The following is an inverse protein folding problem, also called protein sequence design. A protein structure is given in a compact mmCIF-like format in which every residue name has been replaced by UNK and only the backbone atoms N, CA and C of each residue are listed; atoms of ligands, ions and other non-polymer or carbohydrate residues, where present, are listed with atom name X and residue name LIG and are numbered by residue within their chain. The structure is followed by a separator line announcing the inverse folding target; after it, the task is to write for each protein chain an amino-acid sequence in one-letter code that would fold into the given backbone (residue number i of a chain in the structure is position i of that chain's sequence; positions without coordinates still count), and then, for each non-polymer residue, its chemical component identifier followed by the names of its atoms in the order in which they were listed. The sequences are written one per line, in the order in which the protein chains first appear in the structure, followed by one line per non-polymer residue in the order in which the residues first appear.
data_IF_317057104063
#
_entry.id   IF_317057104063
#
_cell.length_a   1.000
_cell.length_b   1.000
_cell.length_c   1.000
_cell.angle_alpha   90.00
_cell.angle_beta   90.00
_cell.angle_gamma   90.00
#
_symmetry.space_group_name_H-M   'P 1'
#
loop_
_entity.id
_entity.type
_entity.pdbx_description
1 polymer ?
#
# COMPACT_ATOMS: atom_id res chain seq x y z
N UNK A 1 0.29 -5.39 27.03
CA UNK A 1 1.36 -4.83 27.55
C UNK A 1 2.46 -4.76 26.31
N UNK A 2 3.09 -3.66 26.16
CA UNK A 2 3.63 -3.54 24.72
C UNK A 2 4.34 -5.10 23.81
N UNK A 3 4.81 -5.70 24.96
CA UNK A 3 5.39 -6.83 24.88
C UNK A 3 4.21 -7.99 24.44
N UNK A 4 3.44 -8.12 25.16
CA UNK A 4 2.01 -9.03 24.36
C UNK A 4 1.82 -8.36 22.97
N UNK A 5 1.37 -7.32 22.87
CA UNK A 5 1.26 -6.81 21.41
C UNK A 5 2.22 -7.14 20.27
N UNK A 6 3.38 -7.16 20.53
CA UNK A 6 4.46 -7.89 19.49
C UNK A 6 4.52 -8.94 19.45
N UNK A 7 4.19 -9.97 20.75
CA UNK A 7 4.13 -11.30 20.86
C UNK A 7 2.69 -11.74 19.77
N UNK A 8 2.10 -10.78 19.78
CA UNK A 8 0.80 -11.05 18.98
C UNK A 8 0.66 -11.19 17.49
N UNK A 9 1.85 -9.51 17.50
CA UNK A 9 2.16 -9.45 15.59
C UNK A 9 2.97 -10.46 15.33
N UNK A 10 4.42 -11.07 15.60
CA UNK A 10 4.81 -12.24 15.97
C UNK A 10 4.13 -13.12 15.12
N UNK A 11 3.19 -13.58 16.15
CA UNK A 11 2.36 -14.70 16.12
C UNK A 11 1.55 -14.66 15.19
N UNK A 12 0.80 -13.63 14.20
CA UNK A 12 0.24 -13.28 12.70
C UNK A 12 0.87 -13.58 11.82
N UNK A 13 1.82 -13.39 12.02
CA UNK A 13 2.98 -13.28 10.68
C UNK A 13 3.40 -14.48 10.67
N UNK A 14 3.74 -15.31 11.53
CA UNK A 14 4.35 -16.46 11.49
C UNK A 14 3.17 -17.50 10.98
N UNK A 15 1.79 -17.66 11.30
CA UNK A 15 0.84 -18.09 11.43
C UNK A 15 0.17 -17.52 9.60
N UNK A 16 0.84 -16.81 9.15
CA UNK A 16 0.31 -16.18 7.18
C UNK A 16 1.66 -16.90 7.02
N UNK A 17 2.78 -16.90 7.59
CA UNK A 17 3.73 -17.34 6.66
C UNK A 17 4.33 -19.12 6.53
N UNK A 18 3.24 -19.53 7.51
CA UNK A 18 2.87 -21.18 7.94
C UNK A 18 4.43 -21.64 8.22
N UNK A 19 5.58 -20.50 9.54
CA UNK A 19 6.47 -20.39 9.66
C UNK A 19 6.41 -20.81 11.31
N UNK A 20 7.59 -21.45 11.93
CA UNK A 20 7.75 -21.62 13.21
C UNK A 20 8.09 -20.02 13.75
N UNK A 21 7.28 -19.44 14.78
CA UNK A 21 7.68 -18.65 15.66
C UNK A 21 9.26 -18.11 15.92
N UNK A 22 10.17 -19.42 16.31
CA UNK A 22 11.54 -19.83 16.50
C UNK A 22 12.31 -18.72 14.98
N UNK A 23 11.58 -19.59 14.12
CA UNK A 23 12.26 -19.21 13.03
C UNK A 23 12.29 -17.56 12.36
N UNK A 24 10.74 -17.32 12.46
CA UNK A 24 10.69 -15.92 12.37
C UNK A 24 11.47 -14.80 13.07
N UNK A 25 11.51 -15.30 14.17
CA UNK A 25 12.68 -14.54 15.67
C UNK A 25 14.07 -14.29 14.53
N UNK A 26 14.47 -15.70 14.24
CA UNK A 26 15.62 -15.08 13.87
C UNK A 26 15.76 -14.73 12.56
N UNK A 27 15.01 -14.61 11.62
CA UNK A 27 14.81 -13.72 10.44
C UNK A 27 14.95 -12.21 10.86
N UNK A 28 13.90 -12.02 11.85
CA UNK A 28 13.28 -10.65 12.48
C UNK A 28 14.95 -10.43 12.76
N UNK A 29 15.38 -10.78 14.05
CA UNK A 29 17.01 -10.82 14.28
C UNK A 29 18.25 -10.59 13.00
N UNK A 30 17.80 -11.33 12.47
CA UNK A 30 18.76 -10.92 10.78
C UNK A 30 18.39 -9.83 10.24
N UNK A 31 17.40 -9.39 9.76
CA UNK A 31 16.82 -8.38 8.98
C UNK A 31 17.13 -6.97 9.86
N UNK A 32 17.01 -6.85 11.33
CA UNK A 32 17.24 -5.77 12.12
C UNK A 32 18.40 -5.55 12.97
N UNK A 33 19.45 -6.72 12.31
CA UNK A 33 21.03 -6.97 12.81
C UNK A 33 20.75 -7.22 13.96
N UNK A 34 20.03 -7.31 14.74
CA UNK A 34 19.82 -8.24 16.40
C UNK A 34 19.89 -9.50 16.29
N UNK A 35 20.35 -10.02 17.51
CA UNK A 35 19.98 -10.90 17.83
C UNK A 35 18.72 -11.80 18.27
N UNK A 36 18.41 -12.43 18.26
CA UNK A 36 17.09 -13.44 18.81
C UNK A 36 16.80 -13.08 19.83
N UNK A 37 17.82 -12.65 20.66
CA UNK A 37 17.83 -12.86 22.51
C UNK A 37 17.47 -11.19 22.33
N UNK A 38 17.77 -11.03 21.79
CA UNK A 38 17.14 -9.02 21.64
C UNK A 38 15.30 -9.19 21.12
N UNK A 39 15.02 -9.74 20.21
CA UNK A 39 13.64 -10.09 20.11
C UNK A 39 13.13 -10.65 21.29
N UNK A 40 13.12 -11.33 21.89
CA UNK A 40 12.85 -12.52 23.19
C UNK A 40 12.65 -11.28 23.91
N UNK A 41 13.56 -10.60 24.38
CA UNK A 41 13.78 -9.45 25.21
C UNK A 41 12.62 -8.66 25.36
N UNK A 42 12.14 -8.04 23.92
CA UNK A 42 11.09 -7.01 23.83
C UNK A 42 10.21 -7.51 23.97
N UNK A 43 9.63 -8.92 23.75
CA UNK A 43 8.73 -9.60 23.59
C UNK A 43 7.88 -9.76 25.07
N UNK A 44 9.37 -10.37 25.94
CA UNK A 44 8.88 -9.08 27.23
C UNK A 44 8.62 -8.28 28.18
N UNK A 45 8.79 -7.24 27.51
CA UNK A 45 8.32 -6.37 27.42
C UNK A 45 9.22 -4.70 27.72
N UNK A 46 10.41 -5.03 27.06
CA UNK A 46 11.43 -4.31 26.83
C UNK A 46 11.25 -3.16 25.56
N UNK A 47 10.77 -2.38 25.31
CA UNK A 47 10.82 -1.23 24.09
C UNK A 47 12.17 -1.23 24.07
N UNK A 48 11.99 -1.16 22.28
CA UNK A 48 13.57 -0.77 21.68
C UNK A 48 13.89 0.49 21.46
N UNK A 49 14.71 0.86 20.56
CA UNK A 49 14.63 2.23 20.09
C UNK A 49 13.55 2.72 18.54
N UNK A 50 13.52 4.30 18.56
CA UNK A 50 11.87 4.34 17.91
C UNK A 50 12.18 3.85 16.73
N UNK A 51 13.04 3.97 15.91
CA UNK A 51 13.72 3.25 14.45
C UNK A 51 12.98 1.79 13.86
N UNK A 52 13.86 0.76 15.84
CA UNK A 52 13.12 -0.65 15.27
C UNK A 52 11.56 -0.87 15.77
N UNK A 53 11.14 0.12 16.42
CA UNK A 53 9.81 0.00 16.78
C UNK A 53 8.81 0.23 15.50
N UNK A 54 8.74 1.45 14.51
CA UNK A 54 8.87 1.43 13.65
C UNK A 54 8.68 0.60 12.49
N UNK A 55 9.44 -0.28 12.30
CA UNK A 55 10.41 -1.25 11.94
C UNK A 55 9.45 -2.54 11.71
N UNK A 56 9.42 -2.77 13.02
CA UNK A 56 8.47 -3.94 13.32
C UNK A 56 7.12 -3.89 13.05
N UNK A 57 6.40 -2.27 13.33
CA UNK A 57 5.27 -2.08 13.31
C UNK A 57 4.72 -2.00 11.71
N UNK A 58 5.66 -1.87 10.83
CA UNK A 58 5.95 -1.70 9.52
C UNK A 58 5.34 -3.44 9.43
N UNK A 59 6.16 -4.32 9.69
CA UNK A 59 6.26 -5.69 9.43
C UNK A 59 5.13 -6.14 9.96
N UNK A 60 4.81 -5.63 10.89
CA UNK A 60 3.54 -6.36 11.64
C UNK A 60 2.17 -6.29 10.83
N UNK A 61 2.38 -4.86 10.25
CA UNK A 61 0.88 -4.63 9.41
C UNK A 61 1.11 -5.11 7.99
N UNK A 62 2.52 -5.57 7.07
CA UNK A 62 2.27 -5.85 5.78
C UNK A 62 2.61 -7.52 5.92
N UNK A 63 3.32 -7.99 6.84
CA UNK A 63 3.35 -9.28 6.64
C UNK A 63 2.09 -9.99 7.58
N UNK A 64 2.19 -9.50 8.60
CA UNK A 64 0.82 -9.89 9.75
C UNK A 64 -0.53 -9.34 9.21
N UNK A 65 -0.22 -8.63 8.51
CA UNK A 65 -1.94 -7.95 8.47
C UNK A 65 -2.64 -7.67 9.69
N UNK A 66 -1.72 -7.06 10.78
CA UNK A 66 -2.45 -6.32 11.84
C UNK A 66 -3.24 -5.21 11.47
N UNK A 67 -4.30 -4.69 12.20
CA UNK A 67 -5.59 -3.70 11.94
C UNK A 67 -4.70 -2.60 12.68
N UNK A 68 -5.54 -1.46 12.05
CA UNK A 68 -4.99 0.16 12.34
C UNK A 68 -5.14 0.00 13.98
N UNK A 69 -6.59 -0.67 14.71
CA UNK A 69 -6.47 -0.45 16.18
C UNK A 69 -5.57 -0.90 16.81
N UNK A 70 -4.69 -2.11 16.46
CA UNK A 70 -3.67 -2.85 16.52
C UNK A 70 -2.59 -1.68 16.73
N UNK A 71 -2.13 -1.13 15.53
CA UNK A 71 -1.09 -0.28 15.22
C UNK A 71 -0.69 0.82 15.93
N UNK A 72 -2.13 1.52 16.45
CA UNK A 72 -2.31 2.53 17.09
C UNK A 72 -1.46 2.34 18.33
N UNK A 73 -2.71 0.82 19.20
CA UNK A 73 -2.30 0.29 20.36
C UNK A 73 -0.65 -0.05 20.90
N UNK A 74 0.13 -0.43 19.72
CA UNK A 74 1.48 -0.94 19.57
C UNK A 74 2.41 0.52 19.84
N UNK A 75 2.31 1.50 18.96
CA UNK A 75 2.71 3.02 19.25
C UNK A 75 2.39 3.34 20.66
N UNK A 76 1.56 3.27 20.65
CA UNK A 76 1.62 3.77 22.17
C UNK A 76 2.31 3.52 23.37
N UNK A 77 1.60 2.02 23.30
CA UNK A 77 2.51 1.46 24.39
C UNK A 77 4.18 1.57 24.46
N UNK A 78 4.62 1.85 23.06
CA UNK A 78 6.18 1.95 22.67
C UNK A 78 6.26 3.41 23.13
N UNK A 79 5.71 4.24 23.14
CA UNK A 79 5.20 5.64 23.64
C UNK A 79 6.48 6.25 22.38
N UNK A 80 6.21 5.79 21.01
CA UNK A 80 6.39 6.30 20.06
C UNK A 80 6.13 7.85 19.77
N UNK A 81 6.47 8.64 19.57
CA UNK A 81 6.69 10.02 19.40
C UNK A 81 6.03 10.11 17.77
N UNK A 82 4.67 10.80 17.73
CA UNK A 82 4.41 11.07 16.17
C UNK A 82 3.51 10.07 15.65
N UNK A 83 2.57 8.46 16.52
CA UNK A 83 2.38 7.79 16.42
C UNK A 83 1.19 7.86 15.11
N UNK A 84 0.71 8.92 15.24
CA UNK A 84 -0.89 9.19 14.43
C UNK A 84 -0.26 9.28 13.15
N UNK A 85 0.83 10.08 12.49
CA UNK A 85 1.45 9.90 11.35
C UNK A 85 2.07 8.35 10.63
N UNK A 86 2.10 7.80 11.60
CA UNK A 86 2.66 6.73 10.99
C UNK A 86 1.43 5.60 11.12
N UNK A 87 0.53 5.69 11.45
CA UNK A 87 -0.89 5.51 11.36
C UNK A 87 -1.84 5.41 10.33
N UNK A 88 -1.66 6.78 9.65
CA UNK A 88 -1.77 7.46 8.42
C UNK A 88 -1.06 7.39 7.30
N UNK A 89 0.01 6.82 7.36
CA UNK A 89 0.93 6.52 6.28
C UNK A 89 0.37 5.21 5.97
N UNK A 90 0.25 4.02 7.09
CA UNK A 90 0.15 2.76 7.00
C UNK A 90 -1.30 2.22 6.34
N UNK A 91 -2.31 3.33 7.23
CA UNK A 91 -3.65 2.98 6.60
C UNK A 91 -4.43 4.50 6.46
N UNK A 92 -3.89 5.19 4.91
CA UNK A 92 -4.24 6.07 4.07
C UNK A 92 -5.95 6.06 3.87
N UNK A 93 -6.17 7.02 5.11
CA UNK A 93 -8.48 6.87 4.87
C UNK A 93 -8.47 6.91 3.06
N UNK A 94 -9.07 6.39 2.52
CA UNK A 94 -9.17 6.10 1.42
C UNK A 94 -10.28 7.50 0.27
N UNK A 95 -10.45 8.77 1.27
CA UNK A 95 -11.13 10.00 0.63
C UNK A 95 -10.14 10.66 1.18
N UNK A 96 -8.89 11.00 1.63
CA UNK A 96 -8.03 12.26 1.77
C UNK A 96 -7.07 12.50 0.37
N UNK A 97 -6.76 11.68 -0.76
CA UNK A 97 -6.41 12.16 -1.88
C UNK A 97 -7.01 12.95 -2.63
N UNK A 98 -8.34 13.33 -2.43
CA UNK A 98 -8.87 14.48 -3.25
C UNK A 98 -10.03 14.97 -2.22
N UNK A 99 -9.24 16.22 -1.75
CA UNK A 99 -9.86 17.55 -1.91
C UNK A 99 -10.76 17.46 -2.72
N UNK A 100 -11.77 16.99 -3.13
CA UNK A 100 -12.85 16.59 -4.96
C UNK A 100 -12.96 18.39 -4.57
N UNK A 101 -12.41 19.10 -5.27
CA UNK A 101 -13.56 20.03 -5.60
C UNK A 101 -14.55 19.66 -6.27
N UNK A 102 -15.66 20.33 -6.06
CA UNK A 102 -16.99 19.75 -6.07
C UNK A 102 -17.12 19.07 -7.01
N UNK A 103 -17.66 17.67 -6.77
CA UNK A 103 -18.08 16.64 -7.85
C UNK A 103 -18.70 17.32 -9.13
N UNK A 104 -18.18 17.84 -10.32
CA UNK A 104 -18.88 18.66 -10.85
C UNK A 104 -19.61 17.48 -11.03
N UNK A 105 -20.80 17.16 -11.31
CA UNK A 105 -21.42 16.22 -11.95
C UNK A 105 -21.63 16.61 -13.41
N UNK A 106 -20.92 16.13 -14.24
CA UNK A 106 -21.12 16.76 -16.08
C UNK A 106 -22.60 16.21 -16.00
N UNK A 107 -23.68 16.76 -15.69
CA UNK A 107 -25.15 16.14 -16.12
C UNK A 107 -24.78 16.37 -17.66
N UNK A 108 -24.04 16.41 -18.37
CA UNK A 108 -24.46 16.13 -19.71
C UNK A 108 -25.20 15.13 -20.19
N UNK A 109 -26.22 15.44 -21.24
CA UNK A 109 -27.03 14.34 -21.48
C UNK A 109 -25.41 13.40 -22.54
N UNK A 110 -26.19 11.83 -22.07
CA UNK A 110 -25.21 10.75 -22.71
C UNK A 110 -25.56 11.20 -23.78
N UNK A 111 -25.39 12.38 -25.01
CA UNK A 111 -25.08 12.07 -26.00
C UNK A 111 -24.14 10.93 -26.90
N UNK A 112 -25.17 9.94 -27.73
CA UNK A 112 -24.69 9.17 -28.52
C UNK A 112 -24.33 9.66 -30.07
N UNK A 113 -22.86 9.99 -29.73
CA UNK A 113 -23.28 10.90 -31.28
C UNK A 113 -22.91 9.65 -32.52
N UNK A 114 -23.94 9.42 -33.29
CA UNK A 114 -23.52 8.75 -34.57
C UNK A 114 -23.16 9.21 -35.61
N UNK A 115 -22.79 10.12 -36.36
CA UNK A 115 -21.94 10.92 -37.07
C UNK A 115 -21.06 12.13 -37.01
N UNK A 116 -20.05 12.16 -37.03
CA UNK A 116 -19.02 13.60 -37.26
C UNK A 116 -19.56 13.94 -37.61
N UNK A 117 -20.29 15.62 -38.23
CA UNK A 117 -20.50 16.39 -38.88
C UNK A 117 -19.76 17.63 -38.89
N UNK A 118 -19.30 17.74 -40.70
CA UNK A 118 -18.52 18.70 -41.26
C UNK A 118 -16.99 18.78 -41.23
N UNK A 119 -16.52 17.00 -40.99
CA UNK A 119 -15.34 16.88 -41.09
C UNK A 119 -14.76 15.69 -41.65
N UNK A 120 -16.23 15.95 -42.94
CA UNK A 120 -16.28 14.49 -43.92
C UNK A 120 -14.33 14.10 -44.52
N UNK A 121 -13.80 15.98 -45.40
CA UNK A 121 -12.59 15.76 -45.52
C UNK A 121 -11.49 14.99 -44.72
N UNK A 122 -11.17 15.23 -43.54
CA UNK A 122 -10.47 14.75 -42.47
C UNK A 122 -11.10 12.90 -42.79
N UNK A 123 -12.51 12.85 -42.66
CA UNK A 123 -12.24 11.24 -42.71
C UNK A 123 -12.00 10.61 -43.68
N UNK A 124 -11.91 11.05 -44.52
CA UNK A 124 -11.78 10.76 -46.24
C UNK A 124 -10.02 10.72 -46.04
N UNK A 125 -9.56 11.32 -45.85
CA UNK A 125 -8.13 11.28 -45.67
C UNK A 125 -7.55 10.24 -44.55
N UNK A 126 -8.17 10.40 -43.73
CA UNK A 126 -7.96 8.92 -42.26
C UNK A 126 -7.75 7.68 -43.04
N UNK A 127 -8.88 7.43 -43.64
CA UNK A 127 -10.19 6.00 -43.67
C UNK A 127 -9.05 5.73 -45.70
N UNK A 128 -8.32 6.76 -46.32
CA UNK A 128 -7.46 6.98 -47.43
C UNK A 128 -5.78 6.03 -46.18
N UNK A 129 -5.24 6.88 -45.80
CA UNK A 129 -3.75 6.95 -44.76
C UNK A 129 -4.43 5.12 -44.28
N UNK A 130 -5.87 4.27 -43.09
CA UNK A 130 -5.77 3.40 -43.14
C UNK A 130 -5.51 2.25 -43.57
N UNK A 131 -6.73 2.90 -44.95
CA UNK A 131 -6.13 1.87 -46.18
C UNK A 131 -5.29 0.78 -46.13
N UNK A 132 -5.69 -0.44 -46.66
CA UNK A 132 -4.93 -1.45 -46.70
C UNK A 132 -4.03 -1.49 -47.87
N UNK A 133 -4.13 -0.30 -48.70
CA UNK A 133 -3.44 -0.05 -50.11
C UNK A 133 -2.18 1.22 -49.85
N UNK A 134 -2.38 1.54 -48.35
CA UNK A 134 -0.95 3.10 -47.86
C UNK A 134 -0.21 2.29 -46.64
N UNK A 135 -0.78 0.74 -46.56
CA UNK A 135 0.22 -0.18 -45.20
C UNK A 135 1.26 -1.05 -46.23
N UNK A 136 1.00 -1.44 -47.49
CA UNK A 136 1.99 -1.67 -48.53
C UNK A 136 2.40 -1.05 -49.14
N UNK A 137 3.09 0.37 -48.80
CA UNK A 137 4.27 1.31 -49.31
C UNK A 137 4.48 1.00 -50.72
N UNK A 138 3.58 1.49 -51.84
CA UNK A 138 3.28 1.67 -53.07
C UNK A 138 4.50 3.38 -53.64
N UNK A 139 5.82 3.38 -53.20
CA UNK A 139 6.41 3.96 -53.63
C UNK A 139 6.37 3.45 -55.06
N UNK A 140 6.08 4.63 -55.42
CA UNK A 140 6.02 4.83 -57.41
C UNK A 140 6.67 6.81 -57.18
#
# INVERSE_FOLDING_TARGET
MFGDLLSQGLRSIAARENKALLVLEDEVGYEFGVTRWAVERWRRGTVPDAERVEALARACVQRGGMDRAWLAHYLKQAHYYNWQALVAELFPEPGRLLEEGPILRHNLPRCFHERLVGRAQELAELQRYLSVHHRLGVVC
#
